data_IF_794941544951
#
_entry.id   IF_794941544951
#
_cell.length_a   1.000
_cell.length_b   1.000
_cell.length_c   1.000
_cell.angle_alpha   90.00
_cell.angle_beta   90.00
_cell.angle_gamma   90.00
#
_symmetry.space_group_name_H-M   'P 1'
#
loop_
_entity.id
_entity.type
_entity.pdbx_description
1 polymer ?
#
# COMPACT_ATOMS: atom_id res chain seq x y z
N UNK A 1 -8.52 24.57 -12.86
CA UNK A 1 -7.02 24.16 -13.02
C UNK A 1 -6.42 24.45 -11.95
N UNK A 2 -6.01 23.24 -11.27
CA UNK A 2 -4.67 23.87 -9.97
C UNK A 2 -3.70 24.14 -10.66
N UNK A 3 -3.50 25.46 -9.87
CA UNK A 3 -2.20 26.69 -10.30
C UNK A 3 -1.04 26.11 -8.96
N UNK A 4 0.01 25.51 -9.67
CA UNK A 4 0.97 24.78 -9.51
C UNK A 4 2.41 26.25 -9.14
N UNK A 5 1.85 27.42 -9.29
CA UNK A 5 2.48 28.40 -9.55
C UNK A 5 3.24 29.33 -7.90
N UNK A 6 2.51 28.43 -6.94
CA UNK A 6 3.12 29.63 -5.45
C UNK A 6 3.94 28.74 -4.95
N UNK A 7 4.33 26.99 -4.89
CA UNK A 7 5.75 26.41 -4.05
C UNK A 7 6.74 26.73 -4.48
N UNK A 8 7.13 28.06 -5.24
CA UNK A 8 8.02 28.51 -5.19
C UNK A 8 8.44 29.85 -4.66
N UNK A 9 8.69 29.85 -3.41
CA UNK A 9 9.26 31.16 -2.18
C UNK A 9 10.17 30.42 -1.79
N UNK A 10 11.76 31.04 -2.13
CA UNK A 10 12.78 31.07 -1.20
C UNK A 10 13.45 30.03 0.19
N UNK A 11 13.50 29.01 -0.18
CA UNK A 11 14.00 28.08 0.60
C UNK A 11 14.92 27.49 -0.62
N UNK A 12 16.57 27.15 -0.56
CA UNK A 12 17.32 26.66 -0.99
C UNK A 12 17.11 24.80 -1.29
N UNK A 13 16.90 24.45 -2.07
CA UNK A 13 16.39 23.32 -1.95
C UNK A 13 17.33 22.06 -0.98
N UNK A 14 16.28 21.90 -0.05
CA UNK A 14 17.23 21.08 0.77
C UNK A 14 17.91 20.25 0.77
N UNK A 15 18.97 20.05 0.91
CA UNK A 15 19.98 19.03 -0.07
C UNK A 15 19.58 17.58 0.65
N UNK A 16 18.35 17.04 -0.87
CA UNK A 16 18.29 15.69 -0.09
C UNK A 16 19.45 14.25 0.02
N UNK A 17 20.17 14.52 1.50
CA UNK A 17 21.06 13.39 1.72
C UNK A 17 20.55 12.12 0.93
N UNK A 18 21.73 11.40 0.24
CA UNK A 18 21.71 10.54 -0.14
C UNK A 18 21.37 9.18 0.88
N UNK A 19 20.48 8.81 0.94
CA UNK A 19 20.34 7.44 1.67
C UNK A 19 21.71 6.55 1.69
N UNK A 20 22.60 6.08 2.39
CA UNK A 20 23.50 5.89 2.34
C UNK A 20 23.54 4.28 2.84
N UNK A 21 22.43 3.80 2.06
CA UNK A 21 21.77 2.25 2.70
C UNK A 21 22.17 1.88 1.28
N UNK A 22 22.51 0.69 1.30
CA UNK A 22 22.93 -0.39 -0.04
C UNK A 22 21.18 -1.22 -0.09
N UNK A 23 20.22 -0.83 1.10
CA UNK A 23 19.02 -1.16 1.28
C UNK A 23 17.96 -0.36 -0.02
N UNK A 24 17.09 -1.57 -1.02
CA UNK A 24 16.42 -0.88 -1.94
C UNK A 24 15.05 -0.67 -1.35
N UNK A 25 14.66 0.14 -0.08
CA UNK A 25 13.37 1.00 -0.25
C UNK A 25 12.34 1.41 -1.07
N UNK A 26 11.11 0.58 -1.41
CA UNK A 26 10.29 0.71 -2.59
C UNK A 26 9.28 1.74 -1.91
N UNK A 27 9.02 2.08 -0.78
CA UNK A 27 7.97 2.74 -0.05
C UNK A 27 8.64 3.08 1.73
N UNK A 28 8.16 4.21 1.69
CA UNK A 28 8.73 4.39 3.38
C UNK A 28 7.49 5.60 3.34
N UNK A 29 6.95 5.50 4.86
CA UNK A 29 5.82 6.03 5.32
C UNK A 29 6.40 7.21 6.92
N UNK A 30 6.32 8.08 6.84
CA UNK A 30 6.68 8.64 8.52
C UNK A 30 5.69 8.20 8.78
N UNK A 31 6.14 7.72 10.24
CA UNK A 31 5.40 7.29 11.21
C UNK A 31 5.02 7.81 12.45
N UNK A 32 5.69 9.03 12.68
CA UNK A 32 5.64 10.41 13.75
C UNK A 32 7.10 9.98 14.71
N UNK A 33 7.44 9.28 14.76
CA UNK A 33 8.66 9.07 15.49
C UNK A 33 9.56 8.19 14.54
N UNK A 34 10.59 8.79 13.63
CA UNK A 34 11.14 7.91 12.29
C UNK A 34 10.30 7.24 10.83
N UNK A 35 10.82 6.56 10.36
CA UNK A 35 9.80 5.92 9.46
C UNK A 35 10.07 4.35 9.65
N UNK A 36 8.71 3.60 8.65
CA UNK A 36 8.79 2.71 8.15
C UNK A 36 8.86 2.13 6.77
N UNK A 37 9.90 1.22 5.96
CA UNK A 37 10.03 1.28 5.53
C UNK A 37 10.01 0.08 4.74
N UNK A 38 9.28 -0.36 3.36
CA UNK A 38 9.35 -1.12 2.76
C UNK A 38 10.64 -1.57 1.69
N UNK A 39 10.79 -3.33 1.80
CA UNK A 39 12.13 -3.34 0.47
C UNK A 39 11.91 -5.12 0.54
N UNK A 40 13.08 -5.52 0.04
CA UNK A 40 12.78 -6.67 -0.43
C UNK A 40 13.72 -7.25 0.49
N UNK A 41 13.73 -7.51 1.76
CA UNK A 41 14.06 -8.55 2.61
C UNK A 41 13.77 -9.91 2.47
N UNK A 42 14.82 -10.54 3.32
CA UNK A 42 14.35 -12.25 3.54
C UNK A 42 13.69 -12.58 4.63
N UNK A 43 13.44 -12.07 5.61
CA UNK A 43 12.99 -12.34 7.07
C UNK A 43 12.31 -11.53 7.70
N UNK A 44 11.26 -10.26 7.17
CA UNK A 44 10.84 -9.60 7.32
C UNK A 44 10.31 -8.34 6.90
N UNK A 45 9.52 -8.00 6.87
CA UNK A 45 8.56 -6.38 5.95
C UNK A 45 8.95 -5.21 6.43
N UNK A 46 9.85 -5.01 7.00
CA UNK A 46 9.16 -3.41 7.10
C UNK A 46 11.11 -3.45 7.91
N UNK A 47 12.00 -2.42 7.27
CA UNK A 47 13.00 -1.57 8.04
C UNK A 47 12.27 -0.75 9.28
N UNK A 48 12.29 -0.19 10.64
CA UNK A 48 12.22 0.79 11.43
C UNK A 48 13.50 1.60 10.68
N UNK A 49 13.69 3.34 10.78
CA UNK A 49 14.15 4.21 10.93
C UNK A 49 14.21 4.82 11.66
N UNK A 50 15.24 6.04 12.12
CA UNK A 50 15.11 7.31 13.00
C UNK A 50 14.78 7.76 12.08
N UNK A 51 14.67 9.16 12.38
CA UNK A 51 14.78 10.04 11.80
C UNK A 51 16.01 10.94 11.40
N UNK A 52 16.98 10.34 11.12
CA UNK A 52 18.23 10.48 10.57
C UNK A 52 18.53 9.37 8.93
N UNK A 53 17.26 8.83 8.93
CA UNK A 53 16.96 7.59 8.28
C UNK A 53 17.39 6.66 8.44
N UNK A 54 18.06 6.28 9.16
CA UNK A 54 19.41 4.90 9.90
C UNK A 54 18.26 4.15 10.67
N UNK A 55 18.48 2.96 10.03
CA UNK A 55 17.96 1.92 10.58
C UNK A 55 18.18 1.64 12.05
N UNK A 56 17.33 0.90 12.66
CA UNK A 56 17.56 1.10 14.00
C UNK A 56 17.15 -0.82 14.42
N UNK A 57 15.81 -1.13 13.77
CA UNK A 57 15.13 -2.49 13.67
C UNK A 57 14.44 -2.89 12.29
N UNK A 58 13.87 -4.11 12.77
CA UNK A 58 12.66 -4.92 11.87
C UNK A 58 11.50 -4.67 12.57
N UNK A 59 10.80 -5.16 11.75
CA UNK A 59 9.80 -5.44 11.88
C UNK A 59 8.72 -6.40 11.10
N UNK A 60 7.72 -7.52 11.60
CA UNK A 60 6.43 -8.07 10.48
C UNK A 60 7.13 -9.19 9.55
N UNK A 61 6.25 -9.92 9.37
CA UNK A 61 6.68 -11.11 8.60
C UNK A 61 6.06 -10.83 7.39
N UNK A 62 5.79 -11.71 6.46
CA UNK A 62 5.53 -12.27 5.09
C UNK A 62 4.21 -12.56 4.95
N UNK A 63 3.21 -12.36 3.89
CA UNK A 63 1.89 -12.84 4.40
C UNK A 63 2.34 -14.98 4.26
N UNK A 64 1.55 -15.94 4.83
CA UNK A 64 1.55 -16.85 4.40
C UNK A 64 1.43 -17.48 2.92
N UNK A 65 1.99 -18.02 2.31
CA UNK A 65 1.44 -18.67 0.92
C UNK A 65 0.95 -19.99 1.32
N UNK A 66 -0.28 -20.66 0.67
CA UNK A 66 -0.60 -22.11 1.00
C UNK A 66 -0.04 -22.76 0.61
N UNK A 67 1.01 -22.95 -0.30
CA UNK A 67 2.00 -24.00 -0.30
C UNK A 67 3.25 -23.39 0.35
N UNK A 68 4.01 -24.31 1.08
CA UNK A 68 5.45 -23.89 0.91
C UNK A 68 6.17 -23.63 0.30
N UNK A 69 7.14 -22.39 0.64
CA UNK A 69 7.99 -21.70 -0.39
C UNK A 69 9.54 -21.38 0.39
N UNK A 70 10.47 -22.31 -0.12
CA UNK A 70 11.71 -22.46 0.61
C UNK A 70 12.42 -20.77 0.32
N UNK A 71 12.71 -20.55 -1.34
CA UNK A 71 12.97 -19.19 -1.54
C UNK A 71 12.29 -17.94 -0.76
N UNK A 72 13.41 -17.06 0.28
CA UNK A 72 12.62 -15.98 0.96
C UNK A 72 12.70 -14.99 0.09
N UNK A 73 13.69 -14.78 -1.07
CA UNK A 73 13.52 -13.56 -2.10
C UNK A 73 12.20 -13.70 -3.23
N UNK A 74 11.57 -15.02 -3.19
CA UNK A 74 10.31 -15.19 -4.09
C UNK A 74 9.45 -14.92 -3.04
N UNK A 75 9.15 -15.66 -1.97
CA UNK A 75 8.47 -14.95 -0.46
C UNK A 75 8.21 -13.47 -0.54
N UNK A 76 9.49 -12.44 -0.53
CA UNK A 76 9.35 -11.03 -0.57
C UNK A 76 8.85 -10.55 -1.90
N UNK A 77 9.11 -10.92 -3.47
CA UNK A 77 8.29 -10.30 -3.82
C UNK A 77 7.00 -10.81 -4.50
N UNK A 78 6.63 -11.77 -3.53
CA UNK A 78 5.07 -12.21 -3.78
C UNK A 78 4.43 -10.99 -3.35
N UNK A 79 5.38 -10.85 -1.78
CA UNK A 79 4.52 -9.92 -0.64
C UNK A 79 5.05 -8.30 -1.34
N UNK A 80 5.17 -7.77 -2.34
CA UNK A 80 5.23 -6.54 -3.17
C UNK A 80 3.93 -6.07 -2.50
N UNK A 81 3.73 -4.85 -1.77
CA UNK A 81 2.49 -4.27 -2.16
C UNK A 81 3.30 -2.39 -1.08
N UNK A 82 2.02 -1.72 -1.01
CA UNK A 82 2.54 -0.14 -0.39
C UNK A 82 1.72 -0.26 1.09
N UNK A 83 2.04 0.77 1.00
CA UNK A 83 1.20 1.34 3.14
C UNK A 83 0.87 2.64 3.64
N UNK A 84 0.00 2.81 3.77
CA UNK A 84 -0.63 3.94 3.84
C UNK A 84 -0.25 4.25 5.88
N UNK A 85 -0.76 5.55 5.96
CA UNK A 85 -0.31 5.95 7.31
C UNK A 85 -1.56 7.17 7.77
N UNK A 86 -2.16 6.98 8.75
CA UNK A 86 -3.20 8.27 9.08
C UNK A 86 -2.43 9.55 9.58
N UNK A 87 -3.31 10.48 9.09
CA UNK A 87 -2.90 11.77 9.54
C UNK A 87 -2.14 12.10 10.66
N UNK A 88 -2.86 11.43 11.55
CA UNK A 88 -2.45 11.86 13.30
C UNK A 88 -1.71 10.48 13.64
N UNK A 89 -0.97 9.51 12.64
CA UNK A 89 0.08 8.51 12.94
C UNK A 89 0.02 7.64 14.25
N UNK A 90 -1.55 7.27 13.90
CA UNK A 90 -1.90 6.31 15.12
C UNK A 90 -1.66 4.75 14.46
N UNK A 91 -2.15 4.81 13.09
CA UNK A 91 -2.27 3.41 12.07
C UNK A 91 -1.58 3.51 10.85
N UNK A 92 -0.99 2.85 10.70
CA UNK A 92 -0.53 2.15 8.97
C UNK A 92 -0.78 0.89 8.21
N UNK A 93 -1.30 1.03 7.68
CA UNK A 93 -2.38 -0.26 6.91
C UNK A 93 -1.23 -0.67 5.67
N UNK A 94 -0.86 -1.72 5.33
CA UNK A 94 -0.30 -2.66 4.56
C UNK A 94 -1.12 -3.21 4.01
N UNK A 95 -0.80 -3.12 2.24
CA UNK A 95 -1.54 -3.72 1.51
C UNK A 95 -0.55 -4.82 0.63
N UNK A 96 -0.96 -5.32 0.14
CA UNK A 96 -0.52 -6.37 -0.77
C UNK A 96 -0.78 -7.10 -2.51
N UNK A 97 -0.05 -6.78 -3.24
CA UNK A 97 -0.57 -6.65 -4.48
C UNK A 97 -1.21 -8.08 -5.17
N UNK A 98 -0.52 -8.95 -4.88
CA UNK A 98 -0.51 -10.45 -4.87
C UNK A 98 -2.03 -11.45 -4.14
N UNK A 99 -2.09 -10.80 -3.15
CA UNK A 99 -3.48 -11.01 -1.94
C UNK A 99 -4.31 -10.11 -1.53
N UNK A 100 -5.71 -10.10 -1.27
CA UNK A 100 -6.63 -9.54 -0.66
C UNK A 100 -6.50 -8.91 0.52
N UNK A 101 -5.61 -8.87 1.42
CA UNK A 101 -4.99 -8.92 2.52
C UNK A 101 -4.81 -7.37 2.51
N UNK A 102 -4.80 -6.61 4.16
CA UNK A 102 -4.55 -6.08 4.32
C UNK A 102 -4.68 -6.04 5.97
N UNK A 103 -3.16 -5.60 6.32
CA UNK A 103 -2.63 -5.48 7.30
C UNK A 103 -2.55 -4.29 8.32
N UNK A 104 -3.38 -4.39 9.69
CA UNK A 104 -3.34 -3.19 10.50
C UNK A 104 -2.34 -3.00 11.09
N UNK A 105 -2.21 -1.82 11.72
CA UNK A 105 -0.72 -1.81 12.78
C UNK A 105 -1.09 -0.66 13.57
N UNK A 106 -0.74 -1.09 15.12
CA UNK A 106 -0.88 0.70 15.90
C UNK A 106 0.78 1.25 15.53
N UNK A 107 0.53 2.51 15.31
CA UNK A 107 1.76 3.18 15.59
C UNK A 107 2.03 3.52 17.02
N UNK A 108 3.31 3.35 17.82
CA UNK A 108 3.15 3.39 19.02
C UNK A 108 4.91 3.81 19.33
N UNK A 109 5.36 5.06 19.83
CA UNK A 109 6.37 5.20 19.75
C UNK A 109 7.83 5.05 19.10
N UNK A 110 7.12 5.19 17.52
CA UNK A 110 8.12 4.84 16.28
C UNK A 110 7.94 3.68 16.03
N UNK A 111 7.06 2.64 16.97
CA UNK A 111 7.09 1.17 16.55
C UNK A 111 5.55 0.33 15.82
N UNK A 112 5.80 -0.53 15.03
CA UNK A 112 4.48 -1.12 14.75
C UNK A 112 4.44 -1.90 15.34
N UNK A 113 2.79 -2.47 16.38
CA UNK A 113 2.21 -3.19 16.50
C UNK A 113 1.02 -3.82 15.62
N UNK A 114 1.35 -5.36 15.58
CA UNK A 114 0.11 -5.98 14.60
C UNK A 114 -1.06 -5.50 15.04
N UNK A 115 -2.33 -5.43 14.71
CA UNK A 115 -3.72 -5.43 14.99
C UNK A 115 -4.18 -6.59 14.72
N UNK A 116 -4.65 -6.22 13.28
CA UNK A 116 -5.21 -7.34 12.64
C UNK A 116 -5.01 -7.24 11.13
N UNK A 117 -5.40 -8.49 10.67
CA UNK A 117 -5.42 -9.13 8.82
C UNK A 117 -7.08 -8.91 8.65
N UNK A 118 -7.25 -7.94 7.48
CA UNK A 118 -8.78 -7.69 7.04
C UNK A 118 -8.20 -9.06 5.81
N UNK A 119 -9.21 -10.36 5.13
CA UNK A 119 -8.36 -10.61 4.19
C UNK A 119 -9.82 -10.73 3.58
N UNK A 120 -9.82 -10.78 2.35
CA UNK A 120 -10.92 -11.00 1.21
C UNK A 120 -10.13 -12.03 0.35
N UNK A 121 -9.01 -12.60 0.26
CA UNK A 121 -8.40 -13.40 -0.37
C UNK A 121 -7.02 -13.44 -0.02
N UNK A 122 -6.43 -15.05 0.78
CA UNK A 122 -5.46 -15.12 0.79
C UNK A 122 -4.21 -14.93 -0.59
N UNK A 123 -2.99 -14.97 0.22
CA UNK A 123 -1.93 -15.22 -0.45
C UNK A 123 -1.83 -16.40 -1.17
N UNK A 124 -1.95 -16.81 -2.65
CA UNK A 124 -1.99 -18.11 -3.57
C UNK A 124 -0.88 -17.69 -4.42
N UNK A 125 0.00 -18.51 -4.49
CA UNK A 125 1.31 -18.34 -5.82
C UNK A 125 1.91 -20.08 -5.70
N UNK A 126 2.62 -20.18 -6.79
CA UNK A 126 3.30 -21.21 -6.99
C UNK A 126 4.88 -20.64 -7.91
N UNK A 127 5.87 -21.45 -6.86
CA UNK A 127 7.16 -20.97 -7.93
C UNK A 127 6.93 -21.66 -8.95
N UNK A 128 7.59 -20.72 -10.42
CA UNK A 128 8.22 -21.77 -11.32
C UNK A 128 9.32 -20.93 -12.40
N UNK A 129 10.12 -21.84 -12.45
CA UNK A 129 11.23 -20.97 -13.46
C UNK A 129 12.11 -19.54 -12.43
N UNK A 130 12.48 -19.76 -11.21
CA UNK A 130 12.55 -19.05 -9.78
C UNK A 130 12.20 -17.67 -9.96
N UNK A 131 10.64 -17.57 -10.26
CA UNK A 131 9.77 -16.82 -9.91
C UNK A 131 8.57 -17.06 -9.51
N UNK A 132 7.91 -16.27 -9.11
CA UNK A 132 6.26 -16.57 -9.07
C UNK A 132 5.01 -16.60 -9.49
N UNK A 133 3.97 -16.89 -9.66
CA UNK A 133 2.42 -17.42 -10.81
C UNK A 133 1.89 -16.86 -9.65
N UNK A 134 1.11 -15.78 -9.53
CA UNK A 134 -0.24 -15.75 -8.84
C UNK A 134 -1.23 -16.78 -9.49
N UNK A 135 -1.93 -17.58 -8.69
CA UNK A 135 -3.20 -18.35 -8.72
C UNK A 135 -4.42 -18.15 -9.00
N UNK A 136 -4.40 -17.02 -7.78
CA UNK A 136 -5.97 -16.25 -7.70
C UNK A 136 -6.24 -14.90 -8.22
N UNK A 137 -5.60 -14.52 -8.65
CA UNK A 137 -5.35 -13.05 -9.50
C UNK A 137 -4.75 -11.83 -8.57
N UNK A 138 -4.86 -10.68 -8.54
CA UNK A 138 -4.38 -9.62 -8.35
C UNK A 138 -5.21 -9.47 -6.72
N UNK A 139 -4.48 -8.20 -5.78
CA UNK A 139 -4.84 -8.32 -4.69
C UNK A 139 -5.34 -7.06 -4.66
N UNK A 140 -5.41 -5.89 -3.72
CA UNK A 140 -4.98 -4.82 -3.27
C UNK A 140 -4.19 -3.92 -4.31
N UNK A 141 -4.61 -2.89 -5.42
CA UNK A 141 -3.72 -2.28 -6.05
C UNK A 141 -3.25 -0.84 -5.55
N UNK A 142 -4.12 -0.56 -4.73
CA UNK A 142 -3.89 0.95 -4.12
C UNK A 142 -4.99 1.16 -2.82
N UNK A 143 -4.72 1.96 -1.70
CA UNK A 143 -5.56 2.46 -0.68
C UNK A 143 -4.83 3.60 -0.06
N UNK A 144 -5.82 4.42 0.06
CA UNK A 144 -6.20 5.37 0.91
C UNK A 144 -6.60 5.65 1.96
N UNK A 145 -6.14 6.70 3.10
CA UNK A 145 -6.77 6.60 4.08
C UNK A 145 -7.25 8.49 4.75
N UNK A 146 -8.57 8.16 5.64
CA UNK A 146 -9.20 9.39 5.88
C UNK A 146 -8.92 9.28 7.14
N UNK A 147 -9.66 10.28 7.61
CA UNK A 147 -9.42 10.80 9.21
C UNK A 147 -9.97 9.67 10.18
N UNK A 148 -10.99 8.66 9.35
CA UNK A 148 -12.32 8.24 9.95
C UNK A 148 -11.67 6.55 9.51
N UNK A 149 -11.24 6.51 8.20
CA UNK A 149 -11.79 4.92 7.35
C UNK A 149 -10.06 4.44 6.46
N UNK A 150 -10.63 3.69 6.00
CA UNK A 150 -9.11 3.17 4.83
C UNK A 150 -10.16 2.96 3.81
N UNK A 151 -9.97 3.32 2.82
CA UNK A 151 -10.33 2.79 1.21
C UNK A 151 -9.01 2.24 0.61
N UNK A 152 -9.39 1.02 0.61
CA UNK A 152 -8.85 -0.21 -0.43
C UNK A 152 -9.27 -0.34 -1.75
N UNK A 153 -8.47 -0.14 -3.12
CA UNK A 153 -8.82 -0.82 -4.33
C UNK A 153 -8.23 -2.20 -4.83
N UNK A 154 -9.45 -2.55 -5.03
CA UNK A 154 -9.69 -4.26 -5.06
C UNK A 154 -9.47 -5.00 -6.15
N UNK A 155 -8.63 -5.39 -7.28
CA UNK A 155 -9.21 -6.14 -8.51
C UNK A 155 -9.95 -7.22 -8.34
N UNK A 156 -8.71 -8.35 -7.88
CA UNK A 156 -9.33 -9.63 -7.90
C UNK A 156 -9.57 -10.48 -9.18
N UNK A 157 -8.89 -9.47 -9.92
CA UNK A 157 -8.56 -10.33 -11.67
C UNK A 157 -7.46 -10.76 -11.65
N UNK A 158 -7.18 -11.48 -13.09
CA UNK A 158 -6.26 -12.62 -13.40
C UNK A 158 -5.04 -11.62 -13.78
N UNK A 159 -3.95 -11.45 -13.47
CA UNK A 159 -2.93 -10.47 -13.95
C UNK A 159 -2.95 -10.78 -15.64
N UNK A 160 -2.85 -9.37 -15.99
CA UNK A 160 -3.12 -9.68 -17.60
C UNK A 160 -1.24 -9.00 -18.19
N UNK A 161 -0.13 -9.69 -18.19
CA UNK A 161 0.92 -9.29 -18.60
C UNK A 161 0.85 -8.59 -19.98
N UNK A 162 -0.35 -8.33 -21.06
CA UNK A 162 -0.43 -7.84 -21.83
C UNK A 162 -1.20 -5.93 -21.27
N UNK A 163 -2.18 -6.23 -20.56
CA UNK A 163 -1.92 -4.61 -20.46
C UNK A 163 -1.03 -3.93 -19.42
N UNK A 164 -0.76 -2.50 -19.91
CA UNK A 164 -0.14 -1.51 -19.90
C UNK A 164 -0.35 -1.48 -18.36
N UNK A 165 -1.03 -1.56 -17.51
CA UNK A 165 -1.45 -1.93 -15.99
C UNK A 165 -2.70 -1.98 -15.81
N UNK A 166 -2.29 -2.76 -14.33
CA UNK A 166 -3.47 -3.34 -13.33
C UNK A 166 -4.68 -2.56 -12.98
N UNK A 167 -5.91 -2.74 -12.93
CA UNK A 167 -7.04 -1.57 -12.87
C UNK A 167 -8.05 -3.17 -11.87
N UNK A 168 -8.72 -1.99 -11.11
CA UNK A 168 -9.58 -2.69 -10.52
C UNK A 168 -11.08 -1.97 -10.14
N UNK A 169 -12.57 -2.53 -10.25
CA UNK A 169 -13.42 -1.76 -9.93
C UNK A 169 -14.20 -1.80 -8.76
N UNK A 170 -13.65 -2.61 -7.88
CA UNK A 170 -14.36 -2.12 -6.20
C UNK A 170 -12.97 -1.53 -5.02
N UNK A 171 -14.23 -1.05 -4.49
CA UNK A 171 -13.05 0.10 -3.37
C UNK A 171 -13.62 -0.52 -2.21
N UNK A 172 -13.09 -1.36 -1.11
CA UNK A 172 -13.63 -1.64 -0.07
C UNK A 172 -13.24 -0.40 0.86
N UNK A 173 -13.92 -0.81 2.22
CA UNK A 173 -14.20 0.70 2.81
C UNK A 173 -14.05 0.05 4.41
N UNK A 174 -12.89 -0.17 5.23
CA UNK A 174 -12.51 -0.40 6.41
C UNK A 174 -12.35 0.66 7.31
N UNK A 175 -13.09 0.35 8.67
CA UNK A 175 -12.64 0.97 10.09
C UNK A 175 -11.41 0.91 10.23
N UNK A 176 -11.06 1.85 11.08
CA UNK A 176 -9.38 1.61 12.00
C UNK A 176 -9.05 0.32 12.89
N UNK A 177 -10.02 -0.48 12.89
CA UNK A 177 -9.80 -1.80 13.76
C UNK A 177 -9.73 -2.71 12.37
N UNK A 178 -10.09 -2.67 11.31
CA UNK A 178 -10.03 -3.29 10.29
C UNK A 178 -11.23 -4.25 10.10
N UNK A 179 -12.30 -3.48 10.39
CA UNK A 179 -13.51 -4.42 10.45
C UNK A 179 -14.37 -3.38 8.86
N UNK A 180 -14.80 -4.51 7.93
CA UNK A 180 -15.12 -3.95 6.87
C UNK A 180 -16.50 -3.29 7.19
N UNK A 181 -16.54 -1.59 6.38
CA UNK A 181 -17.84 -1.44 6.75
C UNK A 181 -18.76 -1.36 5.35
N UNK A 182 -18.26 -0.96 4.01
CA UNK A 182 -18.64 -1.12 2.84
C UNK A 182 -17.74 -1.60 1.88
N UNK A 183 -19.04 -1.76 0.48
CA UNK A 183 -17.91 -1.94 -0.66
C UNK A 183 -18.38 -1.28 -1.78
N UNK A 184 -17.43 -0.64 -2.34
CA UNK A 184 -18.00 0.24 -3.51
C UNK A 184 -17.59 -0.21 -4.93
N UNK A 185 -18.65 -0.58 -6.36
CA UNK A 185 -18.84 -0.51 -7.08
C UNK A 185 -18.44 0.59 -7.87
N UNK A 186 -17.29 0.73 -8.79
CA UNK A 186 -16.91 1.85 -9.93
C UNK A 186 -17.26 1.38 -11.19
N UNK A 187 -18.21 2.82 -11.45
CA UNK A 187 -18.34 2.51 -13.10
C UNK A 187 -17.05 2.53 -14.36
N UNK A 188 -15.94 3.09 -13.54
CA UNK A 188 -14.80 2.76 -14.50
C UNK A 188 -13.96 2.22 -13.50
N UNK A 189 -12.81 1.61 -14.20
CA UNK A 189 -11.99 0.76 -13.65
C UNK A 189 -11.01 1.31 -13.49
N UNK A 190 -10.30 2.23 -12.44
CA UNK A 190 -9.13 2.78 -11.36
C UNK A 190 -7.89 2.02 -11.40
N UNK A 191 -6.61 2.28 -11.74
CA UNK A 191 -5.30 1.84 -11.31
C UNK A 191 -4.38 2.81 -9.84
N UNK A 192 -5.54 4.00 -9.04
CA UNK A 192 -5.34 4.44 -8.06
C UNK A 192 -6.29 5.00 -7.36
N UNK A 193 -6.33 5.40 -6.66
CA UNK A 193 -7.51 6.46 -5.61
C UNK A 193 -6.70 7.24 -4.94
N UNK A 194 -7.46 8.54 -3.90
CA UNK A 194 -7.43 9.04 -2.95
C UNK A 194 -8.73 9.47 -2.16
N UNK A 195 -8.84 9.41 -1.48
CA UNK A 195 -9.66 10.14 -0.05
C UNK A 195 -9.71 11.29 -0.03
N UNK A 196 -11.12 12.13 0.30
CA UNK A 196 -11.11 13.29 1.00
C UNK A 196 -11.15 12.73 2.35
N UNK A 197 -10.37 13.67 3.46
CA UNK A 197 -10.11 13.36 5.26
C UNK A 197 -10.99 13.29 5.62
N UNK A 198 -11.97 14.04 5.11
CA UNK A 198 -13.90 14.06 5.49
C UNK A 198 -14.40 12.91 4.99
N UNK A 199 -14.28 12.10 4.45
CA UNK A 199 -14.96 10.89 3.94
C UNK A 199 -15.72 11.20 2.56
N UNK A 200 -15.67 12.55 2.26
CA UNK A 200 -16.93 12.97 1.75
C UNK A 200 -16.86 12.87 0.21
N UNK A 201 -16.14 12.70 -0.51
CA UNK A 201 -15.36 12.61 -1.89
C UNK A 201 -14.45 11.00 -1.85
N UNK A 202 -14.53 10.17 -2.97
CA UNK A 202 -13.41 9.57 -3.48
C UNK A 202 -12.57 10.13 -5.05
N UNK A 203 -11.49 10.12 -5.30
CA UNK A 203 -10.88 10.44 -6.54
C UNK A 203 -10.57 9.09 -7.12
N UNK A 204 -10.67 9.11 -8.42
CA UNK A 204 -9.87 7.71 -8.76
C UNK A 204 -9.33 8.44 -9.94
N UNK A 205 -7.98 7.76 -10.52
CA UNK A 205 -7.51 7.87 -12.07
C UNK A 205 -7.42 6.46 -12.86
N UNK A 206 -8.62 6.61 -13.66
CA UNK A 206 -8.59 5.07 -14.66
C UNK A 206 -7.93 5.69 -15.87
N UNK A 207 -7.69 4.19 -16.59
CA UNK A 207 -6.72 4.14 -17.77
C UNK A 207 -8.16 4.59 -19.21
N UNK A 208 -8.24 5.66 -19.25
CA UNK A 208 -8.69 6.28 -20.51
C UNK A 208 -7.49 6.60 -21.81
N UNK A 209 -7.49 6.83 -22.98
CA UNK A 209 -6.75 7.26 -23.44
C UNK A 209 -5.64 9.07 -23.17
N UNK A 210 -6.44 9.59 -22.13
CA UNK A 210 -5.66 10.70 -21.68
C UNK A 210 -6.09 10.74 -19.96
N UNK A 211 -5.73 9.76 -19.41
CA UNK A 211 -5.83 9.58 -18.23
C UNK A 211 -6.68 10.43 -17.25
N UNK A 212 -8.00 10.15 -17.05
CA UNK A 212 -8.96 10.95 -16.64
C UNK A 212 -9.20 10.65 -14.92
N UNK A 213 -9.33 11.78 -13.99
CA UNK A 213 -9.98 12.13 -12.91
C UNK A 213 -11.37 11.98 -12.77
N UNK A 214 -11.96 10.57 -11.92
CA UNK A 214 -13.06 10.74 -11.50
C UNK A 214 -13.43 10.84 -10.37
N UNK A 215 -14.63 12.02 -9.73
CA UNK A 215 -14.80 12.21 -8.47
C UNK A 215 -15.96 11.60 -8.17
N UNK A 216 -16.31 10.56 -7.05
CA UNK A 216 -17.51 10.01 -6.81
C UNK A 216 -17.78 10.85 -5.40
N UNK A 217 -19.07 11.02 -5.15
CA UNK A 217 -19.45 11.44 -3.74
C UNK A 217 -20.10 10.48 -3.11
N UNK A 218 -18.96 10.04 -1.68
CA UNK A 218 -19.81 9.53 -0.56
C UNK A 218 -20.63 10.24 0.05
N UNK A 219 -21.57 8.71 0.84
CA UNK A 219 -22.90 9.62 1.36
C UNK A 219 -22.49 8.63 2.86
#
# INVERSE_FOLDING_TARGET
>A
MINFGNLANNSNPTQIDKLKSNDRYYCINNIGKGYAALGIFENHKFDLLNDSLKKHSNYGTYLPNKEKVSNKIISAMANLGRSVVSSNKKILVNFSYAAGVLRFYDIKNGTLVHRKDAVVKPMNFKVKNDDYQLQDGLGFLDASISDNYVYALYSGEKENYNAPMPTASYVYKYDYQGNLKDVYHLDKAAFTLAVKNDDSQLFTIVDDPNSKIFVYNLK
#
